data_IF_401996650902
#
_entry.id   IF_401996650902
#
_cell.length_a   1.000
_cell.length_b   1.000
_cell.length_c   1.000
_cell.angle_alpha   90.00
_cell.angle_beta   90.00
_cell.angle_gamma   90.00
#
_symmetry.space_group_name_H-M   'P 1'
#
loop_
_entity.id
_entity.type
_entity.pdbx_description
1 polymer ?
#
# COMPACT_ATOMS: atom_id res chain seq x y z
N UNK A 1 19.48 15.52 8.25
CA UNK A 1 20.31 15.09 8.02
C UNK A 1 20.29 14.75 6.48
N UNK A 2 21.76 15.21 5.52
CA UNK A 2 21.05 14.69 3.95
C UNK A 2 21.74 13.52 3.48
N UNK A 3 21.57 12.65 3.06
CA UNK A 3 21.40 11.52 2.29
C UNK A 3 22.22 11.73 1.21
N UNK A 4 23.31 11.34 0.41
CA UNK A 4 23.56 11.50 -0.53
C UNK A 4 22.80 10.84 -2.04
N UNK A 5 22.75 11.87 -2.72
CA UNK A 5 21.70 11.72 -3.64
C UNK A 5 21.57 9.98 -4.58
N UNK A 6 22.49 9.65 -4.78
CA UNK A 6 23.05 8.27 -4.82
C UNK A 6 22.65 7.14 -4.15
N UNK A 7 21.83 7.77 -2.55
CA UNK A 7 21.62 6.62 -1.69
C UNK A 7 20.26 6.78 -1.73
N UNK A 8 19.59 5.85 -1.42
CA UNK A 8 18.12 5.42 -1.76
C UNK A 8 17.71 5.23 0.06
N UNK A 9 16.80 6.49 0.52
CA UNK A 9 15.94 6.54 1.17
C UNK A 9 15.29 5.18 1.69
N UNK A 10 15.39 4.35 2.87
CA UNK A 10 14.96 3.70 3.54
C UNK A 10 13.88 3.67 4.81
N UNK A 11 12.86 2.88 4.10
CA UNK A 11 11.72 3.62 5.54
C UNK A 11 10.84 1.96 5.56
N UNK A 12 11.41 1.65 7.03
CA UNK A 12 10.46 1.22 7.64
C UNK A 12 8.89 1.36 7.85
N UNK A 13 8.50 0.31 7.12
CA UNK A 13 7.11 0.24 7.47
C UNK A 13 6.09 -0.53 8.03
N UNK A 14 6.93 -1.58 8.98
CA UNK A 14 6.26 -2.47 9.77
C UNK A 14 5.46 -1.63 11.08
N UNK A 15 4.92 -2.41 11.50
CA UNK A 15 3.82 -1.84 12.44
C UNK A 15 5.12 -1.65 13.74
N UNK A 16 4.65 -0.47 14.68
CA UNK A 16 5.52 0.35 15.81
C UNK A 16 5.39 -1.20 16.76
N UNK A 17 4.47 -2.02 16.74
CA UNK A 17 4.21 -3.65 17.73
C UNK A 17 5.78 -4.74 16.99
N UNK A 18 5.57 -4.77 15.88
CA UNK A 18 6.73 -5.28 15.23
C UNK A 18 8.49 -4.95 15.29
N UNK A 19 8.61 -3.39 15.69
CA UNK A 19 9.40 -2.75 15.42
C UNK A 19 9.79 -3.20 17.10
N UNK A 20 8.87 -3.01 17.77
CA UNK A 20 9.12 -3.12 19.24
C UNK A 20 9.40 -4.68 19.82
N UNK A 21 9.02 -5.60 19.03
CA UNK A 21 9.41 -6.84 18.97
C UNK A 21 11.19 -7.30 18.62
N UNK A 22 11.31 -6.52 17.26
CA UNK A 22 12.43 -7.13 16.50
C UNK A 22 13.31 -6.14 16.57
N UNK A 23 12.98 -4.60 17.02
CA UNK A 23 14.15 -3.83 16.95
C UNK A 23 13.55 -2.79 15.40
N UNK A 24 13.49 -1.46 15.05
CA UNK A 24 13.53 -1.21 13.68
C UNK A 24 14.95 -1.72 13.38
N UNK A 25 15.09 -1.86 11.29
CA UNK A 25 15.81 -2.43 10.57
C UNK A 25 16.82 -1.56 10.68
N UNK A 26 18.20 -1.70 10.90
CA UNK A 26 19.74 -1.54 10.79
C UNK A 26 19.70 -0.31 9.42
N UNK A 27 19.02 -1.15 8.75
CA UNK A 27 18.97 -0.72 6.82
C UNK A 27 18.18 0.61 6.79
N UNK A 28 16.91 0.95 8.07
CA UNK A 28 16.09 1.58 8.01
C UNK A 28 16.94 3.32 8.57
N UNK A 29 16.38 4.45 7.79
CA UNK A 29 16.50 5.50 7.88
C UNK A 29 15.57 6.05 9.00
N UNK A 30 14.61 5.88 8.68
CA UNK A 30 13.36 6.09 8.91
C UNK A 30 11.78 4.66 9.62
N UNK A 31 11.15 5.88 10.69
CA UNK A 31 9.92 4.30 10.21
C UNK A 31 8.65 4.73 10.54
N UNK A 32 8.38 4.60 9.52
CA UNK A 32 6.38 5.48 9.48
C UNK A 32 5.56 3.71 8.86
N UNK A 33 5.19 3.09 10.15
CA UNK A 33 3.83 2.59 10.12
C UNK A 33 2.65 2.58 8.77
N UNK A 34 2.87 1.59 8.09
CA UNK A 34 1.59 1.60 6.96
C UNK A 34 0.54 0.94 7.55
N UNK A 35 0.31 0.01 8.75
CA UNK A 35 -0.74 0.24 9.42
C UNK A 35 -0.48 0.20 10.65
N UNK A 36 -1.26 0.69 11.49
CA UNK A 36 -0.91 1.07 12.89
C UNK A 36 -2.53 1.28 13.74
N UNK A 37 -2.46 0.86 14.81
CA UNK A 37 -4.22 0.73 15.53
C UNK A 37 -3.26 1.07 17.00
N UNK A 38 -4.27 0.94 17.70
CA UNK A 38 -4.43 0.59 19.18
C UNK A 38 -3.97 -1.22 19.40
N UNK A 39 -3.13 -1.11 20.23
CA UNK A 39 -2.67 -2.69 20.10
C UNK A 39 -3.46 -3.18 21.51
N UNK A 40 -4.74 -2.34 22.01
CA UNK A 40 -5.57 -2.59 22.94
C UNK A 40 -7.01 -3.42 22.25
N UNK A 41 -7.33 -3.35 21.17
CA UNK A 41 -8.24 -3.58 20.86
C UNK A 41 -8.14 -4.98 19.93
N UNK A 42 -9.22 -5.98 20.33
CA UNK A 42 -9.24 -7.24 19.80
C UNK A 42 -10.97 -7.45 19.25
N UNK A 43 -10.27 -8.22 17.65
CA UNK A 43 -11.59 -8.56 17.49
C UNK A 43 -11.81 -10.32 17.55
N UNK A 44 -12.47 -10.45 18.01
CA UNK A 44 -12.63 -11.58 18.47
C UNK A 44 -13.50 -12.31 17.49
N UNK A 45 -13.84 -11.68 16.50
CA UNK A 45 -14.40 -12.54 15.13
C UNK A 45 -13.11 -12.89 14.07
N UNK A 46 -11.92 -12.29 14.21
CA UNK A 46 -11.08 -12.37 13.20
C UNK A 46 -9.62 -12.84 14.20
N UNK A 47 -10.29 -12.98 15.55
CA UNK A 47 -9.11 -13.11 16.41
C UNK A 47 -7.54 -12.86 16.21
N UNK A 48 -7.98 -11.52 15.97
CA UNK A 48 -6.34 -10.81 15.90
C UNK A 48 -6.90 -9.11 16.62
N UNK A 49 -5.87 -8.75 17.04
CA UNK A 49 -6.17 -7.44 16.86
C UNK A 49 -6.40 -6.61 16.18
N UNK A 50 -7.27 -5.38 15.90
CA UNK A 50 -7.58 -4.50 15.16
C UNK A 50 -6.19 -3.83 14.71
N UNK A 51 -6.28 -3.73 13.36
CA UNK A 51 -5.43 -2.94 12.61
C UNK A 51 -5.92 -1.71 11.24
N UNK A 52 -5.70 -0.63 11.49
CA UNK A 52 -6.64 0.23 10.67
C UNK A 52 -5.14 0.95 9.65
N UNK A 53 -5.47 1.33 8.92
CA UNK A 53 -4.62 1.91 7.87
C UNK A 53 -3.84 3.80 8.51
N UNK A 54 -2.95 3.63 8.58
CA UNK A 54 -2.03 5.19 9.13
C UNK A 54 -2.69 6.07 8.18
N UNK A 55 -4.15 6.94 8.52
CA UNK A 55 -3.94 8.40 7.65
C UNK A 55 -3.04 8.97 7.48
N UNK A 56 -2.11 9.14 8.36
CA UNK A 56 -0.88 9.97 8.37
C UNK A 56 -0.03 9.47 7.17
N UNK A 57 0.31 8.21 7.13
CA UNK A 57 1.51 7.29 6.36
C UNK A 57 1.94 8.69 5.07
N UNK A 58 0.94 9.20 4.54
CA UNK A 58 1.74 9.51 3.53
C UNK A 58 2.65 11.00 3.52
N UNK A 59 1.69 12.04 5.00
CA UNK A 59 2.31 12.85 5.20
C UNK A 59 3.64 12.32 6.19
N UNK A 60 3.58 11.53 6.78
CA UNK A 60 5.07 11.38 7.38
C UNK A 60 5.99 10.91 6.20
N UNK A 61 5.77 10.26 5.08
CA UNK A 61 6.88 10.59 4.00
C UNK A 61 7.28 11.81 3.65
N UNK A 62 6.06 12.22 3.20
CA UNK A 62 6.75 14.02 2.77
C UNK A 62 7.75 14.74 4.19
N UNK A 63 7.14 14.50 5.21
CA UNK A 63 8.08 15.04 5.69
C UNK A 63 9.60 14.45 5.93
N UNK A 64 9.71 13.34 6.68
CA UNK A 64 11.04 12.47 5.80
C UNK A 64 12.21 12.25 5.13
N UNK A 65 10.93 13.03 3.59
CA UNK A 65 11.76 12.92 2.42
C UNK A 65 12.63 14.64 2.19
N UNK A 66 11.53 15.53 2.81
CA UNK A 66 11.62 16.79 3.15
C UNK A 66 12.94 17.14 4.09
N UNK A 67 12.81 16.38 5.41
CA UNK A 67 14.34 16.35 6.08
C UNK A 67 15.36 15.88 6.05
N UNK A 68 15.26 14.98 4.36
CA UNK A 68 16.60 13.72 4.22
C UNK A 68 16.96 15.34 2.71
N UNK A 69 15.85 16.16 2.47
CA UNK A 69 17.01 17.59 1.67
C UNK A 69 16.23 16.22 -0.29
N UNK A 70 15.43 15.17 0.00
CA UNK A 70 15.06 14.57 -0.95
C UNK A 70 14.05 15.22 -2.04
N UNK A 71 13.68 14.23 -3.29
CA UNK A 71 12.63 14.91 -3.93
C UNK A 71 11.71 13.66 -4.33
N UNK A 72 10.68 13.64 -5.31
CA UNK A 72 9.50 12.57 -5.15
C UNK A 72 10.52 11.80 -6.11
N UNK A 73 11.00 11.91 -7.34
CA UNK A 73 12.05 11.09 -7.78
C UNK A 73 13.03 10.41 -7.09
N UNK A 74 13.27 10.71 -5.91
CA UNK A 74 14.71 10.21 -5.43
C UNK A 74 13.93 8.72 -4.56
N UNK A 75 15.27 7.70 -4.91
CA UNK A 75 14.93 6.39 -4.24
C UNK A 75 14.37 6.32 -3.19
N UNK A 76 13.37 5.43 -3.26
CA UNK A 76 12.84 4.96 -1.69
C UNK A 76 12.55 3.40 -1.54
N UNK A 77 13.28 3.14 -0.48
CA UNK A 77 12.76 1.32 -0.01
C UNK A 77 12.07 1.40 0.74
N UNK A 78 10.96 0.77 0.65
CA UNK A 78 10.00 0.45 1.75
C UNK A 78 10.22 -0.82 2.43
N UNK A 79 10.59 -1.04 3.52
CA UNK A 79 10.86 -2.66 4.56
C UNK A 79 9.82 -2.59 5.36
N UNK A 80 9.30 -4.61 4.96
CA UNK A 80 7.81 -4.98 5.69
C UNK A 80 8.39 -6.05 6.16
N UNK A 81 7.56 -6.36 6.49
CA UNK A 81 6.99 -8.03 7.00
C UNK A 81 6.68 -9.05 5.37
N UNK A 82 5.65 -7.84 5.24
CA UNK A 82 4.48 -8.61 4.61
C UNK A 82 4.51 -7.69 2.78
N UNK A 83 4.34 -9.07 2.15
CA UNK A 83 4.75 -8.07 0.82
C UNK A 83 3.34 -7.66 0.50
N UNK A 84 2.28 -8.31 0.88
CA UNK A 84 1.47 -7.88 0.43
C UNK A 84 0.75 -5.99 1.29
N UNK A 85 1.27 -6.30 2.44
CA UNK A 85 1.24 -4.70 2.91
C UNK A 85 2.30 -3.59 2.49
N UNK A 86 3.48 -3.96 1.80
CA UNK A 86 4.48 -3.33 0.98
C UNK A 86 4.17 -2.87 0.04
N UNK A 87 3.48 -3.66 -1.54
CA UNK A 87 3.21 -3.27 -2.55
C UNK A 87 2.20 -2.53 -2.38
N UNK A 88 1.20 -2.47 -1.44
CA UNK A 88 -0.13 -1.49 -1.22
C UNK A 88 0.40 -0.57 -1.05
N UNK A 89 1.47 -0.07 0.33
CA UNK A 89 2.22 1.54 0.31
C UNK A 89 2.83 1.65 -0.34
N UNK A 90 3.72 1.01 -1.81
CA UNK A 90 4.75 1.73 -2.41
C UNK A 90 2.95 1.90 -3.73
N UNK A 91 2.43 1.51 -4.17
CA UNK A 91 0.68 1.80 -4.73
C UNK A 91 0.17 2.81 -4.68
N UNK A 92 0.12 3.35 -2.99
CA UNK A 92 0.05 4.77 -2.46
C UNK A 92 0.75 5.35 -2.70
N UNK A 93 2.27 5.30 -2.50
CA UNK A 93 3.42 6.52 -2.64
C UNK A 93 3.23 6.69 -4.15
N UNK A 94 3.08 5.83 -4.79
CA UNK A 94 3.63 5.76 -6.46
C UNK A 94 1.88 7.06 -7.11
N UNK A 95 0.95 6.76 -6.53
CA UNK A 95 -0.32 8.07 -6.87
C UNK A 95 -0.15 9.36 -5.99
N UNK A 96 0.97 8.96 -5.14
CA UNK A 96 1.03 10.83 -4.42
C UNK A 96 2.16 11.04 -5.07
N UNK A 97 2.87 10.55 -6.38
CA UNK A 97 3.40 10.89 -7.11
C UNK A 97 5.26 10.29 -7.08
N UNK A 98 5.34 9.74 -5.92
CA UNK A 98 6.80 8.98 -5.69
C UNK A 98 7.39 7.98 -7.09
N UNK A 99 8.43 8.33 -7.81
CA UNK A 99 8.31 7.24 -9.20
C UNK A 99 9.16 6.11 -8.47
N UNK A 100 10.72 6.25 -7.29
CA UNK A 100 11.54 5.05 -7.53
C UNK A 100 11.27 4.80 -6.37
N UNK A 101 10.43 3.10 -6.40
CA UNK A 101 10.16 2.56 -4.73
C UNK A 101 10.07 1.34 -5.20
N UNK A 102 11.22 0.74 -4.22
CA UNK A 102 11.45 -0.90 -4.06
C UNK A 102 10.66 -1.35 -3.06
N UNK A 103 10.52 -2.14 -2.92
CA UNK A 103 10.02 -3.12 -1.26
C UNK A 103 10.85 -4.45 -1.06
N UNK A 104 11.02 -4.12 -0.06
CA UNK A 104 12.39 -5.34 0.75
C UNK A 104 11.30 -6.19 1.50
N UNK A 105 11.12 -6.85 1.36
CA UNK A 105 10.18 -8.10 2.75
C UNK A 105 11.62 -8.70 3.71
N UNK A 106 11.69 -8.41 4.70
CA UNK A 106 12.60 -9.06 6.08
C UNK A 106 11.80 -9.84 6.77
N UNK A 107 12.46 -10.88 6.68
CA UNK A 107 11.54 -12.02 8.02
C UNK A 107 12.82 -12.56 8.66
N UNK A 108 12.62 -12.07 9.77
CA UNK A 108 13.98 -12.45 10.48
C UNK A 108 15.21 -12.06 9.96
N UNK A 109 16.44 -12.54 9.63
CA UNK A 109 17.40 -12.31 9.35
C UNK A 109 18.18 -12.56 8.12
N UNK A 110 16.85 -12.53 7.42
CA UNK A 110 16.93 -12.62 5.51
C UNK A 110 15.89 -11.43 4.79
N UNK A 111 16.19 -11.48 3.92
CA UNK A 111 15.89 -10.15 2.93
C UNK A 111 15.55 -11.08 1.81
N UNK A 112 14.58 -10.36 0.93
CA UNK A 112 13.87 -10.68 -0.27
C UNK A 112 13.44 -9.78 -1.10
N UNK A 113 14.23 -9.08 -2.02
CA UNK A 113 13.70 -8.35 -3.16
C UNK A 113 12.06 -8.05 -3.39
N UNK A 114 11.22 -7.73 -3.49
CA UNK A 114 9.91 -8.03 -3.98
C UNK A 114 9.60 -6.57 -5.44
N UNK A 115 9.85 -7.04 -6.92
CA UNK A 115 9.35 -6.75 -8.15
C UNK A 115 8.71 -6.08 -7.74
N UNK A 116 7.57 -4.75 -7.64
CA UNK A 116 6.56 -4.04 -7.93
C UNK A 116 6.60 -3.91 -9.39
N UNK A 117 5.56 -4.49 -10.29
CA UNK A 117 5.89 -4.68 -11.48
C UNK A 117 4.15 -3.64 -11.61
N UNK A 118 4.84 -2.69 -12.87
CA UNK A 118 4.17 -1.30 -13.34
C UNK A 118 3.09 -2.44 -14.06
N UNK A 119 2.09 -2.51 -13.58
CA UNK A 119 0.62 -3.23 -14.47
C UNK A 119 0.03 -1.95 -14.73
N UNK A 120 0.45 -1.42 -15.97
CA UNK A 120 -0.49 -0.37 -16.67
C UNK A 120 -2.06 -1.06 -16.27
N UNK A 121 -2.86 -0.35 -15.67
CA UNK A 121 -4.61 -1.15 -15.70
C UNK A 121 -4.33 -1.11 -17.27
N UNK A 122 -4.68 -1.71 -18.01
CA UNK A 122 -5.52 -2.03 -19.09
C UNK A 122 -6.82 -2.01 -19.06
N UNK A 123 -7.69 -0.69 -19.58
CA UNK A 123 -8.79 -0.71 -19.21
C UNK A 123 -8.98 -2.05 -19.92
N UNK A 124 -10.47 -2.11 -19.10
CA UNK A 124 -11.35 -3.71 -19.46
C UNK A 124 -12.37 -2.65 -20.39
N UNK A 125 -12.10 -2.54 -22.05
CA UNK A 125 -12.79 -2.36 -22.67
C UNK A 125 -14.17 -3.48 -22.50
N UNK A 126 -15.19 -3.12 -22.05
CA UNK A 126 -16.72 -3.84 -21.96
C UNK A 126 -17.03 -4.09 -23.60
N UNK A 127 -16.86 -5.60 -23.87
CA UNK A 127 -17.19 -5.53 -25.09
C UNK A 127 -18.98 -6.29 -24.95
N UNK A 128 -19.62 -5.17 -24.36
CA UNK A 128 -20.87 -5.97 -24.99
C UNK A 128 -21.30 -6.67 -26.46
N UNK A 129 -21.71 -7.80 -25.86
CA UNK A 129 -21.73 -8.44 -27.26
C UNK A 129 -23.44 -7.72 -28.12
N UNK A 130 -23.24 -7.67 -29.05
CA UNK A 130 -24.10 -6.83 -30.44
C UNK A 130 -25.05 -8.46 -30.43
N UNK A 131 -26.28 -8.92 -29.78
CA UNK A 131 -27.56 -10.06 -30.59
C UNK A 131 -28.81 -8.54 -30.69
N UNK A 132 -29.11 -8.37 -32.09
CA UNK A 132 -30.27 -7.84 -32.43
C UNK A 132 -31.10 -8.65 -32.31
N UNK A 133 -32.49 -8.20 -31.49
CA UNK A 133 -33.67 -8.76 -32.39
C UNK A 133 -34.42 -9.68 -32.18
N UNK A 134 -35.32 -9.64 -31.25
CA UNK A 134 -36.36 -11.01 -31.19
C UNK A 134 -37.77 -11.09 -30.09
N UNK A 135 -38.85 -10.11 -30.10
CA UNK A 135 -39.64 -10.69 -29.45
C UNK A 135 -40.04 -9.93 -28.24
N UNK A 136 -40.48 -9.23 -27.98
CA UNK A 136 -41.33 -8.77 -26.61
C UNK A 136 -42.96 -9.46 -26.22
N UNK A 137 -42.98 -9.58 -25.34
CA UNK A 137 -44.62 -10.33 -24.96
C UNK A 137 -44.78 -9.07 -23.69
N UNK A 138 -46.18 -8.61 -24.39
CA UNK A 138 -46.74 -7.51 -23.80
C UNK A 138 -46.94 -7.70 -22.34
N UNK A 139 -47.49 -7.00 -21.34
CA UNK A 139 -47.81 -7.04 -20.49
C UNK A 139 -49.36 -6.85 -20.18
N UNK A 140 -49.99 -8.01 -19.23
CA UNK A 140 -51.73 -7.92 -19.08
C UNK A 140 -52.00 -6.88 -18.31
N UNK A 141 -52.98 -5.88 -18.66
CA UNK A 141 -53.66 -4.26 -17.56
C UNK A 141 -54.75 -5.55 -16.63
N UNK A 142 -54.22 -4.64 -15.56
CA UNK A 142 -55.49 -5.35 -14.17
C UNK A 142 -55.87 -3.75 -14.13
N UNK A 143 -57.12 -3.78 -14.64
CA UNK A 143 -58.38 -3.18 -14.08
C UNK A 143 -59.29 -3.77 -12.98
N UNK A 144 -59.24 -3.32 -12.44
CA UNK A 144 -59.73 -2.81 -10.84
C UNK A 144 -61.62 -2.46 -11.10
N UNK A 145 -62.42 -3.35 -10.91
CA UNK A 145 -63.90 -3.55 -10.83
C UNK A 145 -64.01 -3.54 -9.17
#
# INVERSE_FOLDING_TARGET
MFLPTDQALAIDIRSSAEVMLYGMAEDADAHIPYYGGPIDEWNVFQQSFLTHGNTDFINGVFDVIREYGLYRDSPIVLITKSNRKGVRAASLLQVAGYMNIRVVQRVGNTDSLIETTHKKQVGKDEKEGFMEEGSFPVTPNVTLQ
#
